data_IF_660679686193
#
_entry.id   IF_660679686193
#
_cell.length_a   1.000
_cell.length_b   1.000
_cell.length_c   1.000
_cell.angle_alpha   90.00
_cell.angle_beta   90.00
_cell.angle_gamma   90.00
#
_symmetry.space_group_name_H-M   'P 1'
#
loop_
_entity.id
_entity.type
_entity.pdbx_description
1 polymer ?
#
# COMPACT_ATOMS: atom_id res chain seq x y z
N UNK A 1 -40.81 17.84 -12.91
CA UNK A 1 -40.15 16.60 -11.46
C UNK A 1 -39.33 15.89 -11.96
N UNK A 2 -38.13 16.20 -11.36
CA UNK A 2 -36.76 15.82 -11.51
C UNK A 2 -36.75 14.42 -10.66
N UNK A 3 -37.03 13.14 -10.42
CA UNK A 3 -36.65 12.27 -9.65
C UNK A 3 -34.62 12.14 -9.87
N UNK A 4 -34.49 13.02 -8.40
CA UNK A 4 -33.28 12.79 -8.08
C UNK A 4 -33.19 10.97 -7.38
N UNK A 5 -32.24 10.32 -8.62
CA UNK A 5 -31.91 9.26 -8.07
C UNK A 5 -30.92 9.63 -6.99
N UNK A 6 -31.48 9.47 -5.80
CA UNK A 6 -30.64 9.22 -4.33
C UNK A 6 -30.01 7.70 -4.58
N UNK A 7 -28.93 7.50 -5.55
CA UNK A 7 -28.25 6.50 -5.55
C UNK A 7 -27.31 5.81 -4.56
N UNK A 8 -28.74 5.68 -3.42
CA UNK A 8 -28.21 5.18 -2.32
C UNK A 8 -26.76 4.67 -2.44
N UNK A 9 -25.24 4.31 -2.01
CA UNK A 9 -23.79 4.16 -2.53
C UNK A 9 -23.93 2.68 -2.44
N UNK A 10 -24.58 1.93 -1.20
CA UNK A 10 -25.24 0.34 -1.01
C UNK A 10 -25.57 -0.07 -2.33
N UNK A 11 -26.46 0.39 -3.13
CA UNK A 11 -26.62 -0.81 -4.00
C UNK A 11 -25.47 -0.58 -5.16
N UNK A 12 -25.06 0.49 -5.53
CA UNK A 12 -23.93 0.65 -6.07
C UNK A 12 -22.73 -0.38 -5.84
N UNK A 13 -22.85 -0.30 -4.53
CA UNK A 13 -21.46 -1.68 -3.62
C UNK A 13 -21.76 -3.02 -4.14
N UNK A 14 -23.39 -3.29 -3.70
CA UNK A 14 -24.20 -4.40 -3.68
C UNK A 14 -24.10 -4.64 -5.41
N UNK A 15 -24.15 -4.09 -6.22
CA UNK A 15 -24.33 -4.17 -7.71
C UNK A 15 -22.95 -4.73 -8.52
N UNK A 16 -22.04 -3.97 -7.57
CA UNK A 16 -20.34 -3.99 -8.01
C UNK A 16 -20.38 -5.65 -7.43
N UNK A 17 -20.49 -5.96 -6.21
CA UNK A 17 -20.09 -7.25 -5.51
C UNK A 17 -20.82 -8.77 -6.39
N UNK A 18 -21.73 -8.45 -6.63
CA UNK A 18 -22.73 -9.15 -7.54
C UNK A 18 -22.59 -9.42 -8.65
N UNK A 19 -22.13 -8.50 -9.77
CA UNK A 19 -21.53 -8.57 -10.55
C UNK A 19 -20.05 -8.94 -10.37
N UNK A 20 -19.15 -8.98 -9.88
CA UNK A 20 -17.71 -9.14 -9.96
C UNK A 20 -17.55 -10.57 -9.21
N UNK A 21 -18.61 -11.28 -8.80
CA UNK A 21 -18.91 -12.50 -8.14
C UNK A 21 -19.86 -12.98 -9.39
N UNK A 22 -20.38 -12.72 -10.12
CA UNK A 22 -21.41 -13.74 -11.50
C UNK A 22 -20.37 -13.71 -12.79
N UNK A 23 -19.79 -12.91 -12.69
CA UNK A 23 -18.83 -12.41 -13.67
C UNK A 23 -17.56 -13.61 -13.30
N UNK A 24 -17.09 -13.85 -12.10
CA UNK A 24 -16.05 -14.56 -11.67
C UNK A 24 -16.56 -16.35 -11.90
N UNK A 25 -18.27 -16.64 -11.54
CA UNK A 25 -18.58 -18.13 -11.71
C UNK A 25 -18.45 -17.99 -13.37
N UNK A 26 -19.22 -17.38 -14.06
CA UNK A 26 -19.81 -17.66 -15.61
C UNK A 26 -18.27 -17.61 -16.33
N UNK A 27 -17.13 -16.86 -16.00
CA UNK A 27 -16.58 -17.12 -16.77
C UNK A 27 -14.99 -17.81 -16.29
N UNK A 28 -15.05 -18.57 -15.09
CA UNK A 28 -14.55 -19.46 -14.27
C UNK A 28 -15.07 -20.60 -13.69
N UNK A 29 -15.60 -20.97 -14.14
CA UNK A 29 -16.65 -22.17 -13.73
C UNK A 29 -16.78 -23.31 -13.56
N UNK A 30 -15.69 -23.52 -14.70
CA UNK A 30 -14.87 -24.76 -15.14
C UNK A 30 -13.90 -25.30 -14.10
N UNK A 31 -13.36 -24.02 -13.50
CA UNK A 31 -12.38 -24.04 -12.43
C UNK A 31 -12.86 -23.51 -11.05
N UNK A 32 -13.81 -23.41 -10.43
CA UNK A 32 -14.57 -22.46 -9.32
C UNK A 32 -14.17 -22.23 -8.34
N UNK A 33 -13.77 -23.74 -8.23
CA UNK A 33 -12.99 -24.57 -6.59
C UNK A 33 -11.93 -23.16 -6.41
N UNK A 34 -10.79 -22.99 -7.21
CA UNK A 34 -9.82 -22.55 -7.60
C UNK A 34 -9.97 -21.04 -7.88
N UNK A 35 -10.64 -20.46 -8.78
CA UNK A 35 -11.30 -18.97 -8.81
C UNK A 35 -11.73 -18.44 -7.38
N UNK A 36 -12.85 -19.38 -6.66
CA UNK A 36 -13.48 -18.91 -5.35
C UNK A 36 -12.29 -18.80 -4.62
N UNK A 37 -11.12 -19.45 -4.36
CA UNK A 37 -10.00 -19.38 -3.67
C UNK A 37 -9.40 -17.87 -3.68
N UNK A 38 -9.26 -17.46 -5.28
CA UNK A 38 -8.40 -16.25 -5.89
C UNK A 38 -9.05 -15.52 -5.12
N UNK A 39 -10.35 -15.42 -5.28
CA UNK A 39 -11.31 -14.34 -5.04
C UNK A 39 -11.52 -13.88 -3.57
N UNK A 40 -11.55 -15.03 -2.98
CA UNK A 40 -11.72 -14.83 -1.59
C UNK A 40 -10.61 -14.06 -0.85
N UNK A 41 -9.24 -14.74 -1.09
CA UNK A 41 -8.17 -13.29 -0.89
C UNK A 41 -8.18 -12.51 -1.93
N UNK A 42 -8.32 -11.67 -2.77
CA UNK A 42 -8.37 -10.45 -3.32
C UNK A 42 -9.69 -9.88 -2.50
N UNK A 43 -10.81 -10.46 -2.22
CA UNK A 43 -12.01 -9.84 -1.42
C UNK A 43 -11.25 -9.29 -0.46
N UNK A 44 -10.82 -10.26 0.50
CA UNK A 44 -10.05 -9.94 2.15
C UNK A 44 -8.50 -8.95 1.76
N UNK A 45 -8.07 -8.94 0.58
CA UNK A 45 -7.04 -7.42 0.58
C UNK A 45 -7.64 -6.47 0.30
N UNK A 46 -9.07 -6.87 -0.53
CA UNK A 46 -9.04 -5.32 -0.72
C UNK A 46 -9.80 -4.51 0.54
N UNK A 47 -10.82 -5.23 1.36
CA UNK A 47 -11.51 -5.03 2.51
C UNK A 47 -10.06 -4.10 3.70
N UNK A 48 -9.04 -5.33 3.68
CA UNK A 48 -8.10 -4.54 4.86
C UNK A 48 -7.26 -3.64 4.13
N UNK A 49 -7.00 -3.35 3.37
CA UNK A 49 -6.70 -2.44 2.52
C UNK A 49 -7.31 -0.71 3.30
N UNK A 50 -8.32 -1.08 2.87
CA UNK A 50 -9.64 -0.15 2.98
C UNK A 50 -9.86 0.13 4.39
N UNK A 51 -10.15 -0.75 5.16
CA UNK A 51 -10.30 -0.48 6.93
C UNK A 51 -8.94 -0.33 7.73
N UNK A 52 -8.22 -1.32 6.55
CA UNK A 52 -7.25 -1.31 8.11
C UNK A 52 -5.78 -0.79 7.34
N UNK A 53 -5.65 -1.00 6.47
CA UNK A 53 -3.68 -0.43 5.64
C UNK A 53 -4.17 0.93 5.73
N UNK A 54 -5.72 1.64 5.37
CA UNK A 54 -5.69 2.75 4.88
C UNK A 54 -5.29 4.06 6.35
N UNK A 55 -6.07 3.41 7.22
CA UNK A 55 -4.73 3.97 8.67
C UNK A 55 -3.61 5.12 8.18
N UNK A 56 -2.84 4.08 7.63
CA UNK A 56 -1.16 4.84 7.09
C UNK A 56 -1.66 4.95 5.98
N UNK A 57 -1.44 6.01 5.34
CA UNK A 57 -1.17 6.83 4.27
C UNK A 57 -0.17 5.73 3.19
N UNK A 58 1.28 5.86 3.95
CA UNK A 58 2.28 4.79 3.38
C UNK A 58 1.93 3.59 3.20
N UNK A 59 1.44 2.66 4.07
CA UNK A 59 1.31 1.34 3.94
C UNK A 59 0.48 1.40 2.27
N UNK A 60 -1.16 2.27 2.67
CA UNK A 60 -1.81 2.09 1.91
C UNK A 60 -1.17 2.39 0.40
N UNK A 61 -0.83 2.99 0.26
CA UNK A 61 0.24 2.95 -1.19
C UNK A 61 0.92 2.20 -1.72
N UNK A 62 2.08 1.56 -0.46
CA UNK A 62 2.38 0.79 -0.97
C UNK A 62 2.27 -0.54 -1.69
N UNK A 63 0.47 -0.91 -0.42
CA UNK A 63 0.13 -1.91 -0.77
C UNK A 63 -0.96 -2.12 -2.02
N UNK A 64 -1.64 -0.59 -2.40
CA UNK A 64 -1.71 -0.45 -3.89
C UNK A 64 -0.85 -0.96 -4.93
N UNK A 65 0.32 -0.47 -4.80
CA UNK A 65 1.00 -0.37 -5.36
C UNK A 65 1.51 -1.92 -5.84
N UNK A 66 1.93 -2.89 -4.37
CA UNK A 66 1.83 -4.30 -4.31
C UNK A 66 0.70 -4.71 -5.43
N UNK A 67 -0.08 -4.90 -5.54
CA UNK A 67 -1.32 -5.60 -5.51
C UNK A 67 -1.26 -5.29 -7.17
N UNK A 68 -0.87 -4.37 -7.78
CA UNK A 68 -0.44 -4.28 -8.83
C UNK A 68 0.65 -4.95 -9.50
N UNK A 69 1.22 -4.86 -9.16
CA UNK A 69 2.53 -5.93 -9.34
C UNK A 69 2.26 -7.68 -8.73
N UNK A 70 1.02 -8.13 -7.88
CA UNK A 70 0.89 -9.22 -7.47
C UNK A 70 -0.14 -9.82 -8.97
N UNK A 71 -0.86 -8.69 -9.29
CA UNK A 71 -1.75 -9.07 -10.44
C UNK A 71 -0.64 -9.45 -11.72
N UNK A 72 -0.15 -8.41 -11.67
CA UNK A 72 1.07 -9.05 -13.10
C UNK A 72 1.60 -10.06 -12.85
N UNK A 73 2.06 -11.04 -11.89
CA UNK A 73 2.66 -11.92 -11.21
C UNK A 73 1.63 -13.09 -11.62
N UNK A 74 0.59 -12.91 -11.39
CA UNK A 74 -0.37 -14.31 -11.66
C UNK A 74 -0.85 -14.17 -12.79
N UNK A 75 -1.25 -13.23 -13.39
CA UNK A 75 -1.68 -13.26 -14.80
C UNK A 75 -0.19 -14.31 -15.80
N UNK A 76 0.82 -13.80 -15.65
CA UNK A 76 1.97 -14.83 -16.05
C UNK A 76 1.83 -16.22 -15.66
N UNK A 77 1.93 -16.28 -14.14
CA UNK A 77 1.88 -17.87 -13.60
C UNK A 77 0.37 -18.20 -14.16
N UNK A 78 -0.80 -17.67 -14.59
CA UNK A 78 -1.88 -19.01 -14.55
C UNK A 78 -1.84 -19.29 -15.72
N UNK A 79 -1.28 -19.24 -16.90
CA UNK A 79 -0.77 -20.01 -17.75
C UNK A 79 -0.14 -21.79 -16.87
N UNK A 80 0.72 -21.35 -16.80
CA UNK A 80 1.47 -22.31 -16.01
C UNK A 80 0.62 -23.26 -14.50
N UNK A 81 0.42 -22.69 -13.94
CA UNK A 81 -0.59 -23.08 -12.65
C UNK A 81 -1.68 -23.39 -13.77
N UNK A 82 -2.13 -23.51 -15.01
CA UNK A 82 -3.88 -23.92 -15.49
C UNK A 82 -4.59 -23.79 -14.73
N UNK A 83 -4.56 -22.79 -13.29
CA UNK A 83 -5.69 -21.82 -13.05
C UNK A 83 -6.01 -20.48 -13.06
N UNK A 84 -6.87 -20.49 -13.16
CA UNK A 84 -7.39 -18.94 -12.64
C UNK A 84 -7.74 -18.32 -11.38
N UNK A 85 -6.05 -17.43 -11.89
CA UNK A 85 -5.97 -16.77 -10.79
C UNK A 85 -5.91 -15.21 -10.98
N UNK A 86 -5.18 -14.28 -11.71
CA UNK A 86 -5.27 -13.05 -11.60
C UNK A 86 -6.67 -12.72 -11.84
N UNK A 87 -7.36 -13.05 -12.82
CA UNK A 87 -8.94 -12.22 -13.08
C UNK A 87 -10.18 -12.32 -11.88
N UNK A 88 -10.14 -14.18 -10.97
CA UNK A 88 -10.76 -13.81 -10.06
C UNK A 88 -10.50 -13.30 -8.54
N UNK A 89 -8.61 -12.69 -8.86
CA UNK A 89 -8.43 -12.19 -7.66
C UNK A 89 -8.57 -10.64 -7.45
N UNK A 90 -8.56 -9.92 -9.08
CA UNK A 90 -8.99 -8.60 -9.29
C UNK A 90 -10.36 -8.11 -9.25
N UNK A 91 -11.23 -9.48 -9.69
CA UNK A 91 -12.51 -9.35 -9.13
C UNK A 91 -12.74 -9.29 -7.74
N UNK A 92 -11.94 -9.90 -7.04
CA UNK A 92 -12.62 -10.08 -5.23
C UNK A 92 -12.43 -9.28 -4.66
N UNK A 93 -10.62 -8.66 -5.23
CA UNK A 93 -10.35 -7.17 -4.92
C UNK A 93 -11.42 -5.80 -5.16
N UNK A 94 -11.93 -5.89 -5.94
CA UNK A 94 -13.10 -5.12 -6.67
C UNK A 94 -14.33 -4.81 -5.77
N UNK A 95 -14.37 -6.48 -5.26
CA UNK A 95 -15.59 -6.52 -4.53
C UNK A 95 -15.21 -5.85 -3.33
N UNK A 96 -14.43 -6.30 -2.33
CA UNK A 96 -13.71 -6.31 -1.66
C UNK A 96 -13.64 -4.55 -0.82
N UNK A 97 -13.23 -4.36 -1.89
CA UNK A 97 -13.01 -2.54 -2.34
C UNK A 97 -14.45 -1.82 -1.38
N UNK A 98 -15.45 -2.52 -2.47
CA UNK A 98 -16.58 -2.07 -2.29
C UNK A 98 -17.64 -2.53 -1.56
N UNK A 99 -17.34 -3.41 -0.67
CA UNK A 99 -17.84 -3.92 0.31
C UNK A 99 -17.58 -3.29 1.40
N UNK A 100 -16.50 -2.68 1.50
CA UNK A 100 -15.65 -2.32 2.66
C UNK A 100 -15.94 -1.11 2.83
N UNK A 101 -16.16 0.29 1.79
CA UNK A 101 -16.69 1.32 1.66
C UNK A 101 -17.77 1.47 1.84
N UNK A 102 -19.29 0.80 2.12
CA UNK A 102 -20.31 0.41 1.70
C UNK A 102 -20.79 0.45 3.56
N UNK A 103 -21.55 1.20 3.69
CA UNK A 103 -22.12 1.65 5.70
C UNK A 103 -22.53 0.13 6.08
N UNK A 104 -22.37 -1.19 4.88
CA UNK A 104 -23.32 -1.76 5.76
C UNK A 104 -22.13 -2.86 6.39
N UNK A 105 -20.96 -2.37 6.66
CA UNK A 105 -20.04 -3.33 7.48
C UNK A 105 -19.57 -2.08 8.77
N UNK A 106 -20.51 -1.41 9.29
CA UNK A 106 -20.74 -0.77 10.31
C UNK A 106 -19.86 0.64 9.96
N UNK A 107 -19.64 1.72 11.07
CA UNK A 107 -19.09 2.54 11.08
C UNK A 107 -17.93 2.88 9.83
N UNK A 108 -18.44 3.81 8.87
CA UNK A 108 -17.07 3.73 7.86
C UNK A 108 -15.94 3.83 8.91
N UNK A 109 -14.81 3.22 8.38
CA UNK A 109 -12.85 3.55 8.96
C UNK A 109 -12.99 5.05 8.10
N UNK A 110 -13.47 5.71 9.31
CA UNK A 110 -13.62 7.18 8.77
C UNK A 110 -12.80 7.89 7.99
N UNK A 111 -12.88 7.78 6.84
CA UNK A 111 -12.86 9.01 6.28
C UNK A 111 -11.46 10.19 7.28
N UNK A 112 -10.15 10.16 7.35
CA UNK A 112 -9.64 10.60 8.33
C UNK A 112 -9.95 10.38 9.66
N UNK A 113 -9.49 9.37 10.45
CA UNK A 113 -9.33 9.44 11.64
C UNK A 113 -8.59 10.98 12.02
N UNK A 114 -9.81 11.84 12.20
CA UNK A 114 -9.51 13.23 13.02
C UNK A 114 -8.71 13.08 14.22
N UNK A 115 -7.60 12.03 13.85
CA UNK A 115 -6.86 12.05 15.35
C UNK A 115 -5.91 13.85 15.01
N UNK A 116 -6.31 14.55 16.01
CA UNK A 116 -6.62 15.97 16.21
C UNK A 116 -4.81 15.99 15.59
N UNK A 117 -4.46 16.33 14.74
CA UNK A 117 -3.45 17.00 13.87
C UNK A 117 -3.00 17.38 14.44
N UNK A 118 -2.08 17.66 15.93
CA UNK A 118 -1.19 18.22 16.69
C UNK A 118 0.07 18.11 15.59
N UNK A 119 -0.37 19.65 15.00
CA UNK A 119 0.98 19.67 14.03
C UNK A 119 1.80 19.97 15.20
N UNK A 120 2.85 19.37 15.41
CA UNK A 120 4.17 19.72 15.98
C UNK A 120 5.04 20.80 15.27
N UNK A 121 5.76 21.63 15.98
CA UNK A 121 6.13 22.72 15.12
C UNK A 121 6.61 22.64 13.82
N UNK A 122 7.00 21.66 13.54
CA UNK A 122 7.76 21.34 11.95
C UNK A 122 6.64 20.34 11.07
N UNK A 123 5.48 20.06 11.60
CA UNK A 123 4.74 19.46 10.35
C UNK A 123 4.41 17.92 10.47
N UNK A 124 5.63 17.33 11.35
CA UNK A 124 5.35 15.82 11.75
C UNK A 124 4.55 15.15 11.94
N UNK A 125 3.76 14.16 11.71
CA UNK A 125 2.76 13.44 12.66
C UNK A 125 3.64 12.97 13.90
N UNK A 126 3.41 12.57 14.85
CA UNK A 126 3.71 11.50 15.58
C UNK A 126 3.03 10.02 15.86
N UNK A 127 3.99 8.90 14.74
CA UNK A 127 3.38 8.01 14.61
C UNK A 127 3.00 7.08 15.87
N UNK A 128 1.72 6.97 15.83
CA UNK A 128 1.09 5.92 17.28
C UNK A 128 1.56 4.46 16.98
N UNK A 129 1.97 3.36 17.86
CA UNK A 129 2.49 2.42 17.94
C UNK A 129 1.29 0.93 16.91
N UNK A 130 -0.13 1.59 16.98
CA UNK A 130 -0.53 0.84 15.68
C UNK A 130 -0.60 1.54 14.46
N UNK A 131 -0.08 2.29 14.14
CA UNK A 131 0.64 2.94 12.92
C UNK A 131 1.83 2.00 12.18
N UNK A 132 2.76 1.55 13.47
CA UNK A 132 4.27 1.24 13.29
C UNK A 132 3.37 -0.13 13.13
N UNK A 133 2.78 -0.78 13.71
CA UNK A 133 2.32 -2.07 13.60
C UNK A 133 1.68 -2.76 12.34
N UNK A 134 0.91 -1.75 11.44
CA UNK A 134 0.50 -1.73 10.24
C UNK A 134 1.68 -2.13 8.96
N UNK A 135 2.41 -0.66 9.58
CA UNK A 135 3.55 -0.52 8.37
C UNK A 135 4.31 -2.32 8.22
N UNK A 136 4.71 -2.83 9.84
CA UNK A 136 5.22 -4.06 9.90
C UNK A 136 4.63 -4.81 9.30
N UNK A 137 3.42 -5.36 9.57
CA UNK A 137 2.88 -6.53 9.45
C UNK A 137 2.17 -6.29 7.48
N UNK A 138 2.45 -5.54 6.83
CA UNK A 138 2.68 -4.85 5.63
C UNK A 138 3.84 -5.14 4.91
N UNK A 139 4.84 -4.61 5.58
CA UNK A 139 6.27 -4.95 4.98
C UNK A 139 6.49 -6.76 5.36
N UNK A 140 5.87 -7.55 6.12
CA UNK A 140 6.26 -8.62 6.07
C UNK A 140 5.65 -9.42 5.01
N UNK A 141 4.50 -8.93 5.07
CA UNK A 141 4.11 -9.27 3.92
C UNK A 141 4.58 -9.26 2.69
N UNK A 142 5.22 -8.04 2.02
CA UNK A 142 5.65 -7.66 0.97
C UNK A 142 6.73 -8.03 1.03
N UNK A 143 7.43 -8.95 2.03
CA UNK A 143 8.95 -9.52 1.97
C UNK A 143 8.37 -11.03 1.97
N UNK A 144 7.61 -11.58 2.36
CA UNK A 144 7.05 -13.11 2.15
C UNK A 144 6.91 -13.24 0.70
N UNK A 145 6.05 -12.42 -0.26
CA UNK A 145 5.45 -12.47 -1.53
C UNK A 145 6.17 -13.09 -2.54
N UNK A 146 7.58 -12.80 -2.53
CA UNK A 146 8.76 -13.19 -3.40
C UNK A 146 8.64 -14.95 -3.43
N UNK A 147 8.79 -15.25 -2.33
CA UNK A 147 8.73 -16.95 -2.72
C UNK A 147 7.98 -17.69 -2.98
N UNK A 148 6.84 -16.69 -3.88
CA UNK A 148 5.90 -17.87 -4.72
C UNK A 148 7.04 -17.39 -6.03
N UNK A 149 7.83 -17.18 -6.26
CA UNK A 149 9.20 -17.47 -7.43
C UNK A 149 9.94 -18.54 -6.91
N UNK A 150 9.67 -19.21 -6.01
CA UNK A 150 10.70 -20.61 -5.82
C UNK A 150 9.71 -21.83 -6.59
N UNK A 151 8.73 -21.89 -6.84
CA UNK A 151 7.33 -22.56 -7.48
C UNK A 151 7.58 -22.42 -8.83
N UNK A 152 8.18 -21.40 -9.20
CA UNK A 152 8.58 -20.73 -10.49
C UNK A 152 9.98 -21.05 -10.95
N UNK A 153 10.78 -21.89 -10.30
CA UNK A 153 11.97 -22.65 -10.29
C UNK A 153 13.24 -20.92 -10.38
N UNK A 154 13.11 -20.09 -9.48
CA UNK A 154 13.66 -18.96 -9.04
C UNK A 154 14.98 -19.48 -7.90
N UNK A 155 16.06 -18.64 -8.86
CA UNK A 155 17.25 -19.30 -7.63
C UNK A 155 16.89 -18.48 -5.75
N UNK A 156 16.98 -19.27 -4.90
CA UNK A 156 16.24 -19.13 -3.26
C UNK A 156 17.52 -17.65 -3.43
N UNK A 157 18.88 -17.76 -3.60
CA UNK A 157 19.76 -16.57 -4.18
C UNK A 157 19.39 -15.48 -4.82
N UNK A 158 18.92 -15.11 -6.10
CA UNK A 158 17.88 -14.65 -6.53
C UNK A 158 16.90 -13.82 -6.17
N UNK A 159 16.41 -14.74 -5.21
CA UNK A 159 14.86 -14.23 -4.28
C UNK A 159 15.54 -13.21 -3.07
N UNK A 160 16.70 -13.75 -2.40
CA UNK A 160 17.10 -13.20 -1.24
C UNK A 160 17.90 -11.85 -1.92
N UNK A 161 18.77 -12.18 -2.81
CA UNK A 161 19.66 -10.38 -3.20
C UNK A 161 18.48 -9.27 -3.77
N UNK A 162 17.53 -9.74 -5.02
CA UNK A 162 16.28 -8.89 -5.10
C UNK A 162 15.67 -8.30 -4.11
N UNK A 163 15.62 -9.09 -3.42
CA UNK A 163 14.93 -8.21 -1.86
C UNK A 163 15.69 -7.34 -1.24
N UNK A 164 16.32 -8.11 -0.70
CA UNK A 164 17.51 -7.38 -0.16
C UNK A 164 18.10 -6.07 -0.58
N UNK A 165 18.65 -6.06 -1.99
CA UNK A 165 18.48 -4.84 -3.31
C UNK A 165 17.71 -3.60 -2.90
N UNK A 166 16.50 -4.29 -3.27
CA UNK A 166 15.12 -3.61 -3.14
C UNK A 166 14.62 -2.81 -1.64
N UNK A 167 14.86 -3.35 -1.07
CA UNK A 167 14.69 -3.42 0.62
C UNK A 167 15.66 -1.78 0.86
N UNK A 168 17.05 -2.83 0.94
CA UNK A 168 17.97 -1.50 1.51
C UNK A 168 18.02 0.01 0.38
N UNK A 169 17.50 -0.21 -0.96
CA UNK A 169 16.85 1.14 -1.94
C UNK A 169 16.04 1.98 -1.21
N UNK A 170 14.56 1.02 -0.78
CA UNK A 170 13.12 1.16 -0.45
C UNK A 170 13.80 2.10 0.76
N UNK A 171 14.71 1.42 1.83
CA UNK A 171 14.55 2.61 3.23
C UNK A 171 16.11 3.34 3.41
N UNK A 172 16.77 3.64 2.17
CA UNK A 172 17.87 4.94 1.77
C UNK A 172 17.29 5.67 1.52
N UNK A 173 16.03 5.66 0.34
CA UNK A 173 15.31 6.39 -0.19
C UNK A 173 14.34 7.47 0.64
N UNK A 174 13.42 6.46 1.81
CA UNK A 174 12.83 6.76 2.72
C UNK A 174 13.27 7.72 3.67
N UNK A 175 14.55 6.85 4.15
CA UNK A 175 14.96 7.33 5.15
C UNK A 175 15.77 9.03 5.00
N UNK A 176 16.43 9.19 3.90
CA UNK A 176 17.15 10.38 3.79
C UNK A 176 16.65 11.18 2.25
N UNK A 177 15.09 10.92 2.37
CA UNK A 177 14.28 12.35 1.20
C UNK A 177 13.78 13.12 2.73
N UNK A 178 14.33 14.46 1.69
CA UNK A 178 13.88 15.75 2.66
C UNK A 178 12.53 15.85 2.91
N UNK A 179 11.67 15.66 2.06
CA UNK A 179 9.81 15.84 2.50
C UNK A 179 9.38 14.70 2.46
N UNK A 180 8.30 14.71 3.32
CA UNK A 180 7.15 13.91 3.01
C UNK A 180 6.59 13.29 1.41
N UNK A 181 6.28 14.75 1.11
CA UNK A 181 5.74 14.99 -0.53
C UNK A 181 6.88 14.13 -1.43
N UNK A 182 8.19 14.54 -1.41
CA UNK A 182 9.46 13.81 -1.85
C UNK A 182 9.09 12.47 -2.09
N UNK A 183 9.52 11.82 -0.68
CA UNK A 183 9.15 10.36 -0.23
C UNK A 183 8.06 9.66 -0.94
N UNK A 184 6.46 10.16 -0.86
CA UNK A 184 5.84 9.61 -1.49
C UNK A 184 5.66 9.43 -3.40
N UNK A 185 6.35 10.52 -3.43
CA UNK A 185 6.39 11.09 -5.03
C UNK A 185 7.06 10.05 -5.77
N UNK A 186 8.39 9.66 -4.99
CA UNK A 186 9.52 8.88 -5.30
C UNK A 186 8.85 7.45 -5.39
N UNK A 187 8.25 7.10 -4.54
CA UNK A 187 7.58 5.95 -4.33
C UNK A 187 7.28 5.70 -5.66
N UNK A 188 6.34 6.67 -6.22
CA UNK A 188 5.37 6.05 -6.76
C UNK A 188 6.13 6.54 -8.49
N UNK A 189 7.16 7.01 -8.67
CA UNK A 189 8.11 7.32 -9.72
C UNK A 189 8.77 5.99 -9.67
N UNK A 190 9.08 5.52 -8.69
CA UNK A 190 9.70 4.24 -8.87
C UNK A 190 9.19 2.93 -9.12
N UNK A 191 7.77 2.67 -8.50
CA UNK A 191 6.94 1.85 -9.10
C UNK A 191 6.25 2.05 -10.49
N UNK A 192 6.05 3.18 -11.74
CA UNK A 192 6.29 3.52 -12.68
C UNK A 192 7.51 3.08 -13.39
N UNK A 193 8.81 3.47 -12.90
CA UNK A 193 10.00 3.40 -13.65
C UNK A 193 10.78 1.44 -13.44
N UNK A 194 9.79 0.85 -12.58
CA UNK A 194 9.78 -0.47 -12.06
C UNK A 194 9.20 -1.19 -13.36
N UNK A 195 8.23 -0.69 -14.06
CA UNK A 195 7.40 -1.14 -15.06
C UNK A 195 7.98 -2.08 -16.49
N UNK A 196 8.44 -0.04 -16.77
CA UNK A 196 9.73 -0.51 -18.28
C UNK A 196 10.68 -1.38 -18.10
N UNK A 197 11.52 -1.59 -16.50
CA UNK A 197 12.50 -2.47 -16.10
C UNK A 197 12.01 -3.84 -16.04
N UNK A 198 11.05 -4.47 -15.91
CA UNK A 198 10.30 -5.27 -15.77
C UNK A 198 10.14 -5.94 -17.50
N UNK A 199 9.67 -5.03 -18.60
CA UNK A 199 9.74 -5.13 -20.06
C UNK A 199 11.12 -5.67 -20.74
N UNK A 200 12.05 -4.80 -20.05
CA UNK A 200 13.89 -4.90 -20.18
C UNK A 200 13.99 -6.42 -20.05
N UNK A 201 13.72 -6.45 -18.59
CA UNK A 201 14.47 -7.78 -18.01
C UNK A 201 13.76 -8.95 -19.09
N UNK A 202 12.50 -8.93 -19.13
CA UNK A 202 11.62 -9.72 -19.56
C UNK A 202 12.12 -10.51 -21.35
N UNK A 203 12.71 -9.08 -21.77
CA UNK A 203 13.79 -9.50 -22.94
C UNK A 203 14.76 -9.54 -23.25
N UNK A 204 15.43 -9.68 -22.12
CA UNK A 204 16.92 -10.11 -21.68
C UNK A 204 16.75 -10.83 -21.23
N UNK A 205 16.04 -11.80 -20.56
CA UNK A 205 16.22 -13.10 -20.15
C UNK A 205 16.66 -13.15 -17.95
N UNK A 206 16.23 -11.62 -17.97
CA UNK A 206 16.63 -11.68 -16.64
C UNK A 206 16.05 -11.70 -15.34
N UNK A 207 14.83 -12.77 -15.33
CA UNK A 207 13.44 -13.06 -15.02
C UNK A 207 12.72 -12.30 -14.12
N UNK A 208 12.24 -12.77 -12.86
CA UNK A 208 11.60 -12.26 -11.99
C UNK A 208 12.50 -11.00 -10.96
N UNK A 209 13.41 -10.84 -11.50
CA UNK A 209 14.74 -10.08 -10.46
C UNK A 209 13.94 -8.79 -10.04
N UNK A 210 13.39 -7.63 -11.11
CA UNK A 210 12.67 -6.57 -11.05
C UNK A 210 11.45 -6.79 -9.88
N UNK A 211 10.56 -7.72 -10.60
CA UNK A 211 9.33 -7.79 -9.82
C UNK A 211 9.69 -8.30 -7.89
N UNK A 212 10.53 -9.20 -7.88
CA UNK A 212 11.07 -9.55 -6.30
C UNK A 212 12.14 -8.29 -5.63
N UNK A 213 12.97 -7.34 -6.34
CA UNK A 213 13.14 -6.36 -5.62
C UNK A 213 12.15 -4.90 -5.94
N UNK A 214 11.02 -4.96 -6.55
CA UNK A 214 10.09 -3.73 -6.06
C UNK A 214 9.18 -4.46 -5.28
N UNK A 215 9.06 -5.87 -4.84
CA UNK A 215 8.26 -6.11 -3.17
C UNK A 215 9.24 -5.45 -1.90
N UNK A 216 10.91 -5.79 -2.38
CA UNK A 216 11.78 -5.37 -1.53
C UNK A 216 11.77 -4.14 -1.34
N UNK A 217 11.48 -3.20 -2.16
CA UNK A 217 11.75 -1.91 -2.02
C UNK A 217 10.63 -0.65 -1.48
N UNK A 218 9.45 -1.88 -1.80
CA UNK A 218 7.95 -1.58 -1.09
C UNK A 218 8.20 -1.80 0.72
N UNK A 219 8.60 -2.64 0.43
CA UNK A 219 8.71 -3.45 2.61
C UNK A 219 10.11 -2.10 2.80
N UNK A 220 11.39 -1.99 2.69
CA UNK A 220 12.10 -1.59 2.81
C UNK A 220 11.65 0.29 3.38
N UNK A 221 10.79 0.99 1.88
CA UNK A 221 10.38 2.38 2.46
C UNK A 221 9.00 2.09 2.84
N UNK A 222 8.93 0.85 3.53
CA UNK A 222 7.73 1.17 4.73
C UNK A 222 8.41 1.02 6.24
N UNK A 223 9.61 0.26 6.37
CA UNK A 223 10.32 0.40 7.72
C UNK A 223 11.48 1.64 7.67
N UNK A 224 11.59 1.85 6.74
CA UNK A 224 12.64 3.47 6.38
C UNK A 224 12.05 4.48 7.30
N UNK A 225 10.56 4.37 7.66
CA UNK A 225 10.36 5.82 8.29
C UNK A 225 10.97 5.53 9.81
N UNK A 226 10.70 7.11 10.37
CA UNK A 226 11.40 7.60 11.33
C UNK A 226 10.38 7.25 12.63
N UNK A 227 9.41 6.02 12.53
CA UNK A 227 8.39 5.54 13.39
C UNK A 227 9.56 4.47 13.93
N UNK A 228 10.57 3.91 13.11
CA UNK A 228 10.94 2.47 14.08
C UNK A 228 12.45 3.07 14.26
N UNK A 229 13.11 3.95 13.75
CA UNK A 229 14.90 4.52 14.11
C UNK A 229 14.60 5.61 14.46
N UNK A 230 13.47 6.64 14.69
CA UNK A 230 14.25 8.02 14.99
C UNK A 230 13.76 8.42 16.08
N UNK A 231 14.78 9.09 16.76
CA UNK A 231 14.15 9.67 18.66
C UNK A 231 12.72 10.00 18.19
N UNK A 232 12.27 9.51 19.72
CA UNK A 232 11.29 10.20 19.80
C UNK A 232 11.63 11.64 19.64
N UNK A 233 10.32 12.22 19.74
CA UNK A 233 10.61 13.59 19.75
C UNK A 233 10.60 14.20 21.16
N UNK A 234 11.12 14.59 21.69
CA UNK A 234 11.53 14.45 22.88
C UNK A 234 12.99 14.17 23.77
N UNK A 235 13.38 13.23 23.05
CA UNK A 235 15.23 12.75 23.09
C UNK A 235 15.94 13.70 22.99
N UNK A 236 17.18 13.80 23.32
CA UNK A 236 18.49 14.79 23.21
C UNK A 236 18.85 13.79 22.14
N UNK A 237 18.86 14.79 20.98
CA UNK A 237 19.14 14.36 19.53
C UNK A 237 20.81 13.78 19.38
N UNK A 238 21.38 12.93 18.58
CA UNK A 238 22.56 12.91 19.05
C UNK A 238 23.37 14.12 18.23
N UNK A 239 24.78 13.94 18.43
CA UNK A 239 25.78 14.98 18.39
C UNK A 239 25.76 15.66 17.21
N UNK A 240 25.28 14.52 16.23
CA UNK A 240 25.59 14.34 14.89
C UNK A 240 24.71 14.58 13.71
N UNK A 241 23.67 14.84 14.12
CA UNK A 241 22.53 15.36 13.18
C UNK A 241 22.55 17.03 13.23
N UNK A 242 23.05 17.61 12.37
CA UNK A 242 22.88 18.87 11.81
C UNK A 242 21.47 19.39 12.23
N UNK A 243 21.81 21.09 12.76
CA UNK A 243 20.95 21.70 13.32
C UNK A 243 19.98 22.21 12.46
N UNK A 244 19.00 21.65 12.25
CA UNK A 244 17.67 22.40 11.60
C UNK A 244 17.48 23.29 12.28
N UNK A 245 17.04 24.60 10.88
CA UNK A 245 16.75 25.79 11.20
C UNK A 245 16.18 26.19 12.11
N UNK A 246 16.52 26.82 13.42
CA UNK A 246 15.06 27.12 14.15
C UNK A 246 13.99 28.27 14.08
N UNK A 247 13.25 27.17 13.50
CA UNK A 247 11.84 28.67 13.09
C UNK A 247 11.47 29.20 14.06
N UNK A 248 11.67 30.23 14.48
CA UNK A 248 11.30 31.45 15.19
C UNK A 248 9.83 31.17 15.26
N UNK A 249 9.19 31.06 16.28
CA UNK A 249 7.53 31.14 16.20
C UNK A 249 7.46 32.64 16.63
N UNK A 250 6.87 33.04 15.19
CA UNK A 250 6.28 34.53 15.09
C UNK A 250 4.95 34.75 16.20
N UNK A 251 5.10 35.26 17.34
CA UNK A 251 3.82 35.30 18.05
C UNK A 251 2.79 36.09 17.36
N UNK A 252 1.98 35.43 17.37
CA UNK A 252 1.28 35.99 16.94
C UNK A 252 0.32 37.56 17.79
N UNK A 253 0.28 38.74 17.47
CA UNK A 253 0.13 39.88 18.63
C UNK A 253 -1.21 39.38 18.57
N UNK A 254 -1.85 39.91 19.79
CA UNK A 254 -3.63 39.57 20.29
C UNK A 254 -3.42 41.23 19.73
N UNK A 255 -4.26 40.98 18.32
CA UNK A 255 -5.52 42.49 18.89
C UNK A 255 -5.79 43.10 20.04
N UNK A 256 -5.66 43.94 21.03
CA UNK A 256 -6.46 44.40 21.72
C UNK A 256 -8.06 44.39 21.58
N UNK A 257 -8.58 44.28 22.86
CA UNK A 257 -9.89 44.12 22.73
C UNK A 257 -10.49 45.62 22.13
N UNK A 258 -11.50 45.90 21.41
CA UNK A 258 -12.15 46.69 21.23
C UNK A 258 -12.93 47.57 22.46
N UNK A 259 -12.49 48.98 22.35
CA UNK A 259 -13.05 49.86 23.47
C UNK A 259 -14.40 49.85 23.37
N UNK A 260 -15.63 49.75 24.14
CA UNK A 260 -16.77 50.06 24.27
C UNK A 260 -17.48 51.11 23.56
#
# INVERSE_FOLDING_TARGET
>A
MSRKWDSDPRYFSALTILFAASVTVLVFGGKFSAAALFFGVGALYGALLTRVVSRSGRASYAMYCAFSLMFIVLAGLQSDLGVPAAGPMMMGFSAGLSGAVSKWTGKDAGTRVKVKRVRDADGGYPGGWKVALINALCAAALLCFPLVFLGDGAAPGTIAWSTLIGFAGGWVLFRFGKTMQVRSLTLFALFFALLPAMIVAGLYGYGPAPIIAGFGLMAGALIGGRYWTGERLGAPRPPFAGQGNRRRRKKKARKPPARA
#
